data_IF_892835774713
#
_entry.id   IF_892835774713
#
_cell.length_a   1.000
_cell.length_b   1.000
_cell.length_c   1.000
_cell.angle_alpha   90.00
_cell.angle_beta   90.00
_cell.angle_gamma   90.00
#
_symmetry.space_group_name_H-M   'P 1'
#
loop_
_entity.id
_entity.type
_entity.pdbx_description
1 polymer ?
#
# COMPACT_ATOMS: atom_id res chain seq x y z
N UNK A 1 -9.99 11.07 -10.28
CA UNK A 1 -10.40 11.02 -9.11
C UNK A 1 -9.35 11.89 -7.60
N UNK A 2 -9.69 12.36 -6.74
CA UNK A 2 -8.93 12.39 -5.29
C UNK A 2 -9.28 11.17 -4.83
N UNK A 3 -8.78 10.28 -4.12
CA UNK A 3 -9.18 8.93 -3.90
C UNK A 3 -9.38 9.26 -2.08
N UNK A 4 -10.19 8.34 -1.46
CA UNK A 4 -10.73 8.50 0.06
C UNK A 4 -10.74 7.04 0.47
N UNK A 5 -10.07 7.03 1.46
CA UNK A 5 -10.69 5.46 2.48
C UNK A 5 -11.17 5.81 3.51
N UNK A 6 -12.27 4.56 3.66
CA UNK A 6 -12.82 3.98 5.17
C UNK A 6 -12.70 2.35 5.29
N UNK A 7 -11.50 2.58 6.50
CA UNK A 7 -11.26 0.80 6.83
C UNK A 7 -12.78 0.30 7.79
N UNK A 8 -13.54 -0.57 6.94
CA UNK A 8 -14.57 -1.12 7.90
C UNK A 8 -14.20 -2.50 8.69
N UNK A 9 -14.36 -3.46 9.32
CA UNK A 9 -13.31 -4.86 9.82
C UNK A 9 -14.09 -5.67 10.28
N UNK A 10 -14.81 -7.06 9.76
CA UNK A 10 -15.44 -7.92 10.08
C UNK A 10 -15.29 -9.23 9.27
N UNK A 11 -15.56 -10.23 9.98
CA UNK A 11 -15.43 -11.79 9.98
C UNK A 11 -15.70 -12.89 9.06
N UNK A 12 -14.70 -13.44 8.42
CA UNK A 12 -15.17 -15.22 8.17
C UNK A 12 -14.12 -15.46 7.46
N UNK A 13 -14.09 -17.19 7.93
CA UNK A 13 -13.09 -18.27 8.20
C UNK A 13 -12.31 -19.02 6.32
N UNK A 14 -10.67 -19.01 6.35
CA UNK A 14 -10.25 -20.11 5.67
C UNK A 14 -9.46 -20.77 5.80
N UNK A 15 -8.44 -21.86 5.55
CA UNK A 15 -7.70 -22.63 6.38
C UNK A 15 -6.30 -22.65 5.55
N UNK A 16 -4.88 -22.67 6.30
CA UNK A 16 -3.88 -22.92 6.23
C UNK A 16 -3.57 -24.43 6.94
N UNK A 17 -2.43 -25.25 6.03
CA UNK A 17 -2.23 -26.83 6.54
C UNK A 17 -1.14 -26.81 7.03
N UNK A 18 -0.46 -25.30 6.79
CA UNK A 18 1.04 -25.25 8.12
C UNK A 18 0.93 -24.26 9.17
N UNK A 19 0.03 -23.24 9.13
CA UNK A 19 0.24 -22.31 10.31
C UNK A 19 -2.36 -22.67 10.34
N UNK A 20 -2.44 -23.65 11.42
CA UNK A 20 -4.30 -24.34 11.28
C UNK A 20 -4.93 -23.18 11.25
N UNK A 21 -4.81 -21.69 11.73
CA UNK A 21 -5.35 -20.57 12.06
C UNK A 21 -5.19 -19.51 11.31
N UNK A 22 -4.88 -18.92 10.48
CA UNK A 22 -4.64 -17.32 10.04
C UNK A 22 -5.40 -17.55 9.05
N UNK A 23 -5.84 -16.04 8.58
CA UNK A 23 -7.00 -15.58 7.32
C UNK A 23 -6.41 -14.09 7.54
N UNK A 24 -6.54 -13.90 6.24
CA UNK A 24 -6.80 -12.00 6.49
C UNK A 24 -7.86 -12.38 4.94
N UNK A 25 -8.60 -11.52 5.16
CA UNK A 25 -9.90 -10.81 3.85
C UNK A 25 -10.07 -9.24 3.71
N UNK A 26 -10.02 -9.27 2.69
CA UNK A 26 -10.03 -7.66 2.45
C UNK A 26 -11.22 -7.44 1.10
N UNK A 27 -12.27 -7.73 1.38
CA UNK A 27 -13.30 -6.88 0.71
C UNK A 27 -13.42 -5.26 0.00
N UNK A 28 -13.65 -5.01 -0.78
CA UNK A 28 -13.71 -3.64 -1.44
C UNK A 28 -14.86 -3.02 -1.77
N UNK A 29 -15.81 -2.11 -1.31
CA UNK A 29 -16.03 -1.22 -2.61
C UNK A 29 -15.67 0.35 -3.05
N UNK A 30 -16.46 0.67 -3.97
CA UNK A 30 -15.74 2.04 -4.47
C UNK A 30 -17.22 2.68 -4.54
N UNK A 31 -17.31 4.35 -3.93
CA UNK A 31 -18.85 4.71 -4.23
C UNK A 31 -17.87 6.23 -4.54
N UNK A 32 -18.93 7.37 -5.27
CA UNK A 32 -18.29 8.21 -5.48
C UNK A 32 -18.74 9.54 -4.35
N UNK A 33 -18.45 9.10 -3.05
CA UNK A 33 -18.57 10.07 -1.38
C UNK A 33 -17.43 10.22 -1.19
N UNK A 34 -17.70 10.87 -0.04
CA UNK A 34 -16.56 11.19 1.38
C UNK A 34 -16.34 10.43 2.11
N UNK A 35 -17.24 8.78 2.04
CA UNK A 35 -16.91 7.98 3.52
C UNK A 35 -18.37 7.86 4.03
N UNK A 36 -19.51 9.09 3.57
CA UNK A 36 -20.46 8.87 4.41
C UNK A 36 -21.75 7.97 4.28
N UNK A 37 -21.02 6.65 3.12
CA UNK A 37 -22.55 5.44 3.19
C UNK A 37 -22.15 4.64 4.32
N UNK A 38 -22.75 4.51 5.39
CA UNK A 38 -22.70 3.54 6.12
C UNK A 38 -23.54 1.66 5.10
N UNK A 39 -22.71 1.31 6.06
CA UNK A 39 -22.97 -0.31 5.84
C UNK A 39 -22.55 -0.65 4.43
N UNK A 40 -22.08 -0.15 3.05
CA UNK A 40 -22.08 -0.17 1.82
C UNK A 40 -21.74 -1.28 1.51
N UNK A 41 -20.89 -2.62 2.06
CA UNK A 41 -20.63 -3.79 2.41
C UNK A 41 -21.88 -4.57 2.55
N UNK A 42 -23.00 -4.18 3.47
CA UNK A 42 -24.00 -5.00 3.31
C UNK A 42 -23.39 -6.01 4.56
N UNK A 43 -22.91 -5.87 5.32
CA UNK A 43 -22.75 -6.43 6.85
C UNK A 43 -24.57 -7.00 7.43
N UNK A 44 -24.42 -8.16 7.96
CA UNK A 44 -25.57 -8.41 8.91
C UNK A 44 -25.30 -7.35 10.58
N UNK A 45 -26.73 -7.13 11.13
CA UNK A 45 -26.44 -6.71 12.48
C UNK A 45 -25.50 -7.09 13.34
N UNK A 46 -25.45 -8.31 13.50
CA UNK A 46 -24.34 -8.85 14.42
C UNK A 46 -22.54 -8.67 13.97
N UNK A 47 -22.58 -8.63 12.84
CA UNK A 47 -21.26 -8.08 12.31
C UNK A 47 -21.11 -6.73 12.47
N UNK A 48 -22.05 -5.70 12.15
CA UNK A 48 -21.38 -4.03 12.69
C UNK A 48 -21.53 -4.00 13.70
N UNK A 49 -22.09 -4.85 14.65
CA UNK A 49 -21.43 -4.58 16.18
C UNK A 49 -20.29 -4.57 16.77
N UNK A 50 -19.80 -5.64 16.19
CA UNK A 50 -18.31 -6.00 16.60
C UNK A 50 -17.26 -5.21 15.49
N UNK A 51 -17.73 -4.23 14.73
CA UNK A 51 -16.66 -3.73 13.67
C UNK A 51 -16.44 -2.52 14.20
N UNK A 52 -15.11 -2.39 14.09
CA UNK A 52 -14.80 -0.77 13.96
C UNK A 52 -14.73 -0.24 12.72
N UNK A 53 -14.69 1.22 12.78
CA UNK A 53 -14.68 2.17 11.50
C UNK A 53 -13.66 2.96 11.70
N UNK A 54 -12.29 2.79 11.12
CA UNK A 54 -11.44 3.50 10.97
C UNK A 54 -11.23 4.18 9.52
N UNK A 55 -10.96 5.99 9.34
CA UNK A 55 -11.43 6.66 8.67
C UNK A 55 -9.59 7.03 8.37
N UNK A 56 -9.31 6.65 7.44
CA UNK A 56 -7.74 6.56 6.79
C UNK A 56 -7.89 8.20 5.64
N UNK A 57 -6.95 9.16 6.80
CA UNK A 57 -6.67 10.53 6.04
C UNK A 57 -5.04 10.86 5.12
N UNK A 58 -5.28 10.27 3.90
CA UNK A 58 -4.06 10.31 3.34
C UNK A 58 -3.67 11.79 3.67
N UNK A 59 -4.44 12.95 3.84
CA UNK A 59 -3.08 13.88 3.71
C UNK A 59 -2.58 14.28 5.59
N UNK A 60 -3.27 13.88 6.16
CA UNK A 60 -3.30 13.94 7.55
C UNK A 60 -3.30 13.34 9.01
N UNK A 61 -3.11 11.76 8.59
CA UNK A 61 -2.51 10.61 8.70
C UNK A 61 -0.97 10.32 9.50
N UNK A 62 -0.66 10.01 10.32
CA UNK A 62 0.31 9.80 10.12
C UNK A 62 1.32 8.93 9.67
N UNK A 63 2.02 8.72 9.26
CA UNK A 63 3.12 8.29 8.00
C UNK A 63 4.24 7.78 8.65
N UNK A 64 4.71 6.93 8.91
CA UNK A 64 6.35 6.40 9.86
C UNK A 64 7.37 7.62 8.89
N UNK A 65 8.18 8.05 9.54
CA UNK A 65 9.29 8.96 9.49
C UNK A 65 10.26 8.00 7.89
N UNK A 66 10.60 6.84 8.32
CA UNK A 66 11.06 6.10 7.13
C UNK A 66 10.31 6.03 6.24
N UNK A 67 8.70 5.91 5.89
CA UNK A 67 8.34 5.84 4.25
C UNK A 67 7.70 7.37 3.99
N UNK A 68 7.93 8.09 4.76
CA UNK A 68 7.82 9.74 4.67
C UNK A 68 8.75 10.20 3.39
N UNK A 69 8.14 11.19 2.34
CA UNK A 69 8.70 11.67 1.19
C UNK A 69 8.00 12.97 0.76
N UNK A 70 8.27 13.88 1.12
CA UNK A 70 7.79 15.13 0.48
C UNK A 70 6.94 15.80 -0.91
N UNK A 71 7.79 14.65 -1.98
CA UNK A 71 6.93 14.62 -3.13
C UNK A 71 6.02 13.55 -3.44
N UNK A 72 5.82 13.02 -1.97
CA UNK A 72 4.54 11.80 -2.29
C UNK A 72 3.67 12.43 -0.77
N UNK A 73 3.77 13.68 -0.21
CA UNK A 73 2.71 13.99 0.44
C UNK A 73 1.39 15.20 0.09
N UNK A 74 0.41 14.47 0.47
CA UNK A 74 -0.80 15.46 -0.59
C UNK A 74 -1.07 16.84 -0.26
N UNK A 75 -0.52 16.78 1.25
CA UNK A 75 -0.51 18.17 1.50
C UNK A 75 0.06 19.26 0.66
N UNK A 76 1.20 19.00 -0.07
CA UNK A 76 2.33 19.46 -1.19
C UNK A 76 2.07 18.98 -2.10
N UNK A 77 1.71 18.09 -2.34
CA UNK A 77 1.63 17.87 -3.95
C UNK A 77 0.49 18.68 -4.87
N UNK A 78 0.95 19.08 -5.77
CA UNK A 78 -0.14 19.68 -6.80
C UNK A 78 0.18 18.73 -8.02
N UNK A 79 -1.02 18.26 -8.85
CA UNK A 79 -1.01 17.54 -10.08
C UNK A 79 -1.05 18.27 -11.21
N UNK A 80 -0.10 18.19 -12.06
CA UNK A 80 0.57 19.27 -12.83
C UNK A 80 -0.65 18.60 -14.17
N UNK A 81 -1.12 17.39 -14.31
CA UNK A 81 -2.03 17.24 -15.48
C UNK A 81 -3.20 17.71 -15.28
N UNK A 82 -4.03 17.17 -14.05
CA UNK A 82 -5.66 17.83 -13.31
C UNK A 82 -5.75 19.19 -12.67
N UNK A 83 -4.43 19.17 -12.16
CA UNK A 83 -4.87 20.63 -11.14
C UNK A 83 -5.21 20.28 -9.41
N UNK A 84 -5.36 18.60 -9.58
CA UNK A 84 -5.80 18.79 -7.79
C UNK A 84 -4.47 18.26 -6.75
N UNK A 85 -5.12 18.93 -5.82
CA UNK A 85 -4.09 19.05 -5.05
C UNK A 85 -3.62 20.82 -5.07
N UNK A 86 -2.89 21.22 -3.72
CA UNK A 86 -2.61 20.19 -2.68
C UNK A 86 -4.08 20.27 -1.31
N UNK A 87 -3.48 18.81 -0.84
CA UNK A 87 -4.98 18.60 0.08
C UNK A 87 -4.86 19.43 1.55
N UNK A 88 -5.64 20.36 1.70
CA UNK A 88 -5.63 20.99 2.80
C UNK A 88 -6.28 20.43 4.24
N UNK A 89 -7.11 21.12 4.85
CA UNK A 89 -8.01 20.53 6.40
C UNK A 89 -9.13 21.09 5.86
N UNK A 90 -9.83 19.66 6.02
CA UNK A 90 -11.38 19.45 5.00
C UNK A 90 -11.52 19.22 3.99
N UNK A 91 -10.48 19.22 3.04
CA UNK A 91 -10.20 18.43 1.77
C UNK A 91 -11.36 17.63 1.34
N UNK A 92 -11.97 16.75 2.36
CA UNK A 92 -12.52 15.46 2.46
C UNK A 92 -14.40 16.27 1.36
N UNK A 93 -14.62 17.75 2.36
CA UNK A 93 -16.23 17.99 1.84
C UNK A 93 -15.94 19.38 0.80
N UNK A 94 -14.65 19.89 0.44
CA UNK A 94 -14.44 20.52 -0.48
C UNK A 94 -13.89 20.60 -1.56
N UNK A 95 -13.30 18.89 -1.94
CA UNK A 95 -12.56 18.58 -3.17
C UNK A 95 -13.36 17.36 -3.67
N UNK A 96 -13.39 18.03 -5.45
CA UNK A 96 -14.33 16.84 -6.71
C UNK A 96 -13.50 16.86 -7.44
N UNK A 97 -13.19 15.71 -8.52
CA UNK A 97 -14.24 14.53 -8.10
C UNK A 97 -13.67 13.71 -6.83
N UNK A 98 -14.87 13.54 -6.01
CA UNK A 98 -13.89 12.72 -4.63
C UNK A 98 -14.89 11.27 -5.11
N UNK A 99 -14.01 9.77 -4.59
CA UNK A 99 -14.36 8.38 -4.24
C UNK A 99 -14.09 7.69 -2.93
N UNK A 100 -14.72 7.27 -2.46
CA UNK A 100 -14.33 6.46 -1.28
C UNK A 100 -14.40 5.40 -1.77
N UNK A 101 -13.16 4.53 -0.98
CA UNK A 101 -13.10 2.91 -1.55
C UNK A 101 -13.14 2.54 0.08
N UNK A 102 -14.56 1.44 0.27
CA UNK A 102 -14.80 0.90 2.09
C UNK A 102 -14.07 -0.35 1.37
N UNK A 103 -12.87 -0.61 2.69
CA UNK A 103 -12.29 -1.72 2.75
C UNK A 103 -12.66 -2.56 4.15
N UNK A 104 -13.55 -3.51 3.59
CA UNK A 104 -13.61 -4.34 4.83
C UNK A 104 -12.62 -5.23 5.52
N UNK A 105 -12.16 -5.36 6.14
CA UNK A 105 -10.54 -5.61 6.68
C UNK A 105 -10.84 -7.19 7.51
N UNK A 106 -10.60 -8.41 7.56
CA UNK A 106 -10.89 -9.64 8.65
C UNK A 106 -9.49 -10.02 9.10
N UNK A 107 -9.29 -9.85 9.75
CA UNK A 107 -7.81 -11.01 9.84
C UNK A 107 -8.10 -11.87 11.36
N UNK A 108 -8.03 -12.97 11.31
CA UNK A 108 -8.21 -14.35 12.42
C UNK A 108 -6.81 -14.99 12.29
N UNK A 109 -6.56 -14.92 13.46
CA UNK A 109 -5.14 -15.85 14.24
C UNK A 109 -5.05 -16.56 15.33
N UNK A 110 -5.67 -17.99 15.04
CA UNK A 110 -6.10 -18.66 16.21
C UNK A 110 -4.89 -19.53 16.32
N UNK A 111 -4.01 -18.70 17.31
CA UNK A 111 -3.03 -18.99 18.26
C UNK A 111 -3.05 -19.09 19.65
N UNK A 112 -2.81 -19.84 20.58
CA UNK A 112 -3.31 -19.41 22.23
C UNK A 112 -2.25 -18.91 22.73
N UNK A 113 -2.42 -17.91 22.79
CA UNK A 113 -2.06 -16.52 24.23
C UNK A 113 -1.54 -15.77 22.94
N UNK A 114 -1.71 -15.80 21.37
CA UNK A 114 -1.17 -15.01 20.67
C UNK A 114 -2.51 -14.18 19.82
N UNK A 115 -3.23 -14.61 20.03
CA UNK A 115 -4.18 -14.37 18.92
C UNK A 115 -4.44 -12.55 18.77
N UNK A 116 -5.33 -12.22 19.76
CA UNK A 116 -5.48 -10.71 20.04
C UNK A 116 -3.98 -9.67 19.45
N UNK A 117 -3.27 -10.00 20.07
CA UNK A 117 -1.70 -9.19 19.61
C UNK A 117 -1.55 -9.64 17.79
N UNK A 118 -1.23 -10.73 17.58
CA UNK A 118 -1.39 -10.69 15.98
C UNK A 118 -2.51 -9.77 15.40
N UNK A 119 -3.90 -10.47 15.40
CA UNK A 119 -5.04 -9.52 14.62
C UNK A 119 -5.01 -8.51 14.82
N UNK A 120 -4.04 -7.02 15.76
CA UNK A 120 -4.60 -6.03 16.40
C UNK A 120 -2.98 -5.70 15.64
N UNK A 121 -2.08 -6.59 15.42
CA UNK A 121 -0.74 -6.13 14.59
C UNK A 121 -1.13 -6.24 12.80
N UNK A 122 -1.78 -7.11 12.24
CA UNK A 122 -2.32 -7.06 11.17
C UNK A 122 -2.99 -6.10 10.89
N UNK A 123 -4.27 -5.65 11.54
CA UNK A 123 -4.44 -4.60 11.15
C UNK A 123 -3.93 -3.39 11.44
N UNK A 124 -2.98 -2.81 11.56
CA UNK A 124 -2.07 -2.20 11.66
C UNK A 124 -1.21 -1.74 10.65
N UNK A 125 -0.83 -3.23 10.48
CA UNK A 125 -0.07 -3.16 9.22
C UNK A 125 -0.90 -2.95 7.66
N UNK A 126 -1.89 -3.42 7.71
CA UNK A 126 -2.93 -3.17 6.42
C UNK A 126 -3.36 -1.91 6.59
N UNK A 127 -3.26 -1.05 7.51
CA UNK A 127 -3.71 0.30 7.57
C UNK A 127 -2.70 1.30 7.31
N UNK A 128 -1.35 0.80 7.35
CA UNK A 128 -0.29 1.14 6.99
C UNK A 128 -0.05 1.55 5.80
N UNK A 129 0.22 0.19 5.01
CA UNK A 129 0.38 -0.11 3.92
C UNK A 129 -1.09 0.46 3.29
N UNK A 130 -2.21 0.97 3.36
CA UNK A 130 -3.15 1.44 2.61
C UNK A 130 -2.77 3.11 2.62
N UNK A 131 -2.62 3.57 3.96
CA UNK A 131 -2.39 4.84 4.22
C UNK A 131 -0.95 5.25 3.06
N UNK A 132 -0.37 4.34 2.98
CA UNK A 132 1.08 5.06 2.65
C UNK A 132 0.52 4.44 1.03
N UNK A 133 0.41 3.75 0.44
CA UNK A 133 0.18 3.14 -1.03
C UNK A 133 -1.17 4.20 -1.44
N UNK A 134 -2.24 4.74 -1.06
CA UNK A 134 -2.90 6.06 -1.25
C UNK A 134 -2.33 7.21 -1.18
N UNK A 135 -1.30 7.24 -0.52
CA UNK A 135 -0.45 8.59 -0.44
C UNK A 135 0.16 8.86 -2.06
N UNK A 136 0.64 7.65 -2.02
CA UNK A 136 1.42 7.14 -3.19
C UNK A 136 0.80 7.51 -4.51
N UNK A 137 -0.28 6.58 -4.80
CA UNK A 137 -1.45 6.61 -5.88
C UNK A 137 -2.10 7.98 -6.51
N UNK A 138 -2.13 9.25 -4.69
CA UNK A 138 -2.51 10.18 -5.46
C UNK A 138 -1.43 11.31 -5.96
N UNK A 139 -0.23 11.04 -5.36
CA UNK A 139 1.19 12.05 -5.67
C UNK A 139 1.19 11.34 -6.96
N UNK A 140 0.90 10.31 -7.57
CA UNK A 140 1.75 9.44 -8.70
C UNK A 140 0.64 10.03 -10.09
N UNK A 141 -0.16 10.53 -9.52
CA UNK A 141 -0.95 10.74 -10.40
C UNK A 141 -1.18 11.25 -11.99
N UNK A 142 0.13 12.30 -11.90
CA UNK A 142 0.29 12.38 -13.22
C UNK A 142 0.68 11.80 -14.17
N UNK A 143 1.58 10.36 -13.16
CA UNK A 143 2.07 9.26 -14.20
C UNK A 143 1.15 8.17 -14.28
N UNK A 144 0.12 8.17 -14.33
CA UNK A 144 -1.13 7.15 -14.54
C UNK A 144 -2.40 7.71 -15.43
N UNK A 145 -2.82 9.02 -15.02
CA UNK A 145 -4.12 9.46 -15.29
C UNK A 145 -4.48 9.21 -16.96
N UNK A 146 -3.59 8.97 -17.80
CA UNK A 146 -3.48 9.26 -18.62
C UNK A 146 -3.30 7.88 -19.63
N UNK A 147 -3.01 6.62 -18.75
CA UNK A 147 -2.43 5.34 -19.19
C UNK A 147 -4.14 4.58 -19.41
N UNK A 148 -3.71 4.28 -20.81
CA UNK A 148 -4.62 3.36 -21.11
C UNK A 148 -4.65 1.59 -20.92
N UNK A 149 -5.94 1.32 -21.04
CA UNK A 149 -5.71 0.15 -20.55
C UNK A 149 -4.56 -0.99 -20.81
N UNK A 150 -4.56 -0.85 -22.54
CA UNK A 150 -2.90 -1.33 -23.07
C UNK A 150 -1.97 -1.03 -22.38
N UNK A 151 -1.82 0.41 -21.84
CA UNK A 151 -0.44 1.09 -20.84
C UNK A 151 -0.22 -0.13 -19.76
N UNK A 152 -1.05 -0.04 -19.13
CA UNK A 152 -1.27 -1.17 -17.63
C UNK A 152 -0.69 -2.16 -17.82
N UNK A 153 -1.46 -3.30 -18.89
CA UNK A 153 -1.13 -4.27 -19.03
C UNK A 153 0.64 -3.97 -20.06
N UNK A 154 0.94 -3.36 -20.18
CA UNK A 154 2.00 -3.52 -20.62
C UNK A 154 2.99 -3.29 -19.38
N UNK A 155 2.76 -2.06 -18.84
CA UNK A 155 2.69 -1.50 -17.30
C UNK A 155 3.21 -3.46 -16.77
N UNK A 156 2.20 -3.88 -16.19
CA UNK A 156 2.26 -5.12 -15.58
C UNK A 156 3.34 -6.15 -16.15
N UNK A 157 3.23 -6.67 -17.43
CA UNK A 157 3.93 -7.37 -18.16
C UNK A 157 5.48 -7.25 -17.85
N UNK A 158 5.91 -5.56 -17.86
CA UNK A 158 7.39 -5.64 -17.34
C UNK A 158 7.78 -5.77 -16.19
N UNK A 159 6.99 -4.92 -15.39
CA UNK A 159 7.18 -5.18 -13.42
C UNK A 159 7.08 -6.86 -13.56
N UNK A 160 6.04 -7.35 -13.92
CA UNK A 160 6.37 -8.84 -13.68
C UNK A 160 7.65 -9.51 -14.04
N UNK A 161 8.15 -9.50 -15.47
CA UNK A 161 9.57 -10.04 -16.40
C UNK A 161 10.69 -9.16 -15.33
N UNK A 162 10.37 -8.17 -14.72
CA UNK A 162 11.53 -7.67 -13.78
C UNK A 162 11.64 -7.85 -12.53
N UNK A 163 10.66 -8.11 -11.79
CA UNK A 163 10.26 -8.74 -10.51
C UNK A 163 10.85 -9.91 -10.46
N UNK A 164 10.36 -10.81 -11.68
CA UNK A 164 11.08 -12.58 -11.91
C UNK A 164 12.04 -12.68 -12.03
N UNK A 165 13.13 -11.22 -12.73
CA UNK A 165 14.71 -11.34 -12.56
C UNK A 165 15.30 -10.67 -11.31
N UNK A 166 14.66 -10.04 -10.43
CA UNK A 166 15.25 -9.73 -9.39
C UNK A 166 15.29 -10.69 -8.77
N UNK A 167 13.80 -11.29 -8.36
CA UNK A 167 13.86 -12.77 -7.52
C UNK A 167 14.93 -14.07 -7.90
N UNK A 168 14.88 -14.30 -9.32
CA UNK A 168 16.54 -15.08 -10.14
C UNK A 168 17.35 -14.80 -9.57
N UNK A 169 17.79 -13.83 -9.51
CA UNK A 169 19.32 -12.84 -9.42
C UNK A 169 19.73 -13.16 -7.97
N UNK A 170 18.85 -12.88 -6.77
CA UNK A 170 18.32 -12.87 -5.08
C UNK A 170 18.87 -14.39 -5.09
N UNK A 171 18.08 -15.62 -5.55
CA UNK A 171 18.34 -16.50 -5.30
C UNK A 171 19.78 -17.79 -5.79
N UNK A 172 20.09 -17.08 -7.29
CA UNK A 172 21.50 -17.34 -7.24
C UNK A 172 22.46 -17.01 -6.70
N UNK A 173 22.32 -15.70 -6.02
CA UNK A 173 23.25 -14.85 -4.59
C UNK A 173 23.63 -15.80 -3.43
N UNK A 174 22.16 -16.52 -3.19
CA UNK A 174 21.87 -17.34 -2.43
C UNK A 174 23.08 -18.69 -1.83
N UNK A 175 22.77 -18.83 -3.54
CA UNK A 175 23.35 -20.28 -3.59
C UNK A 175 25.14 -20.53 -3.57
N UNK A 176 25.56 -19.21 -3.81
CA UNK A 176 26.97 -19.35 -3.82
C UNK A 176 28.22 -19.66 -2.58
N UNK A 177 28.61 -21.03 -2.73
CA UNK A 177 29.11 -21.57 -1.58
C UNK A 177 30.30 -20.25 -1.36
N UNK A 178 30.62 -20.17 0.18
CA UNK A 178 31.65 -19.54 0.97
C UNK A 178 32.75 -19.38 0.05
N UNK A 179 33.20 -18.22 -0.30
CA UNK A 179 34.71 -18.26 -1.04
C UNK A 179 35.44 -18.13 0.09
N UNK A 180 36.49 -18.65 0.29
CA UNK A 180 37.53 -18.55 1.52
C UNK A 180 38.67 -17.40 1.01
N UNK A 181 38.05 -16.56 2.25
CA UNK A 181 38.99 -15.40 2.35
C UNK A 181 40.53 -15.19 1.44
N UNK A 182 40.86 -14.37 0.84
CA UNK A 182 42.50 -14.05 0.93
C UNK A 182 42.25 -12.66 1.12
N UNK A 183 43.47 -12.58 2.55
CA UNK A 183 43.49 -11.23 2.96
C UNK A 183 44.37 -10.39 2.29
N UNK A 184 44.06 -9.36 1.71
CA UNK A 184 44.92 -7.74 1.75
C UNK A 184 44.19 -6.76 1.46
N UNK A 185 44.67 -5.54 1.76
CA UNK A 185 44.81 -4.30 1.84
C UNK A 185 44.76 -3.83 0.51
N UNK A 186 44.10 -2.57 -0.19
CA UNK A 186 44.13 -1.41 -0.54
C UNK A 186 43.02 -0.61 -0.85
N UNK A 187 42.68 0.91 -0.26
CA UNK A 187 41.56 1.41 -0.26
C UNK A 187 41.72 2.23 -2.14
N UNK A 188 40.36 2.02 -2.93
CA UNK A 188 40.04 2.93 -4.20
C UNK A 188 38.87 3.55 -3.98
N UNK A 189 39.29 5.13 -4.73
CA UNK A 189 38.19 5.69 -4.62
C UNK A 189 37.05 5.48 -5.02
N UNK A 190 35.77 6.49 -4.94
CA UNK A 190 34.27 6.03 -5.56
C UNK A 190 34.41 7.16 -6.85
N UNK A 191 34.74 6.42 -7.61
CA UNK A 191 33.82 6.91 -9.34
C UNK A 191 32.53 7.43 -9.22
N UNK A 192 32.14 8.86 -9.65
CA UNK A 192 30.61 9.84 -9.56
C UNK A 192 29.84 9.02 -10.43
N UNK A 193 28.91 8.27 -9.78
CA UNK A 193 27.40 7.40 -10.82
C UNK A 193 27.07 8.77 -11.52
N UNK A 194 26.54 8.22 -12.92
CA UNK A 194 25.79 9.25 -13.72
C UNK A 194 24.27 9.43 -13.27
N UNK A 195 23.49 9.53 -13.23
CA UNK A 195 22.27 9.65 -13.09
C UNK A 195 21.32 8.75 -13.94
N UNK A 196 21.01 7.54 -13.71
CA UNK A 196 19.90 7.18 -14.39
C UNK A 196 18.64 7.56 -13.77
N UNK A 197 17.93 7.94 -14.60
CA UNK A 197 16.55 8.48 -14.55
C UNK A 197 15.57 7.20 -13.57
N UNK A 198 15.64 6.95 -12.27
CA UNK A 198 14.71 6.11 -11.61
C UNK A 198 13.21 6.20 -12.20
N UNK A 199 12.82 5.37 -13.15
CA UNK A 199 11.35 5.12 -13.09
C UNK A 199 11.19 4.71 -11.20
N UNK A 200 10.13 5.06 -10.98
CA UNK A 200 9.70 4.68 -9.35
C UNK A 200 8.43 3.70 -10.11
N UNK A 201 8.96 2.40 -9.02
CA UNK A 201 8.07 1.31 -8.82
C UNK A 201 7.01 1.43 -7.99
N UNK A 202 5.82 1.50 -8.65
CA UNK A 202 4.89 1.39 -7.22
C UNK A 202 4.66 -0.03 -6.48
N UNK A 203 5.51 -0.35 -6.31
CA UNK A 203 5.98 -1.65 -5.30
C UNK A 203 6.84 -1.95 -5.25
N UNK A 204 8.12 -1.13 -4.89
CA UNK A 204 9.44 -1.39 -3.86
C UNK A 204 9.57 -1.49 -2.75
N UNK A 205 9.18 -2.60 -2.40
CA UNK A 205 8.90 -2.99 -0.65
C UNK A 205 10.93 -3.72 -0.72
N UNK A 206 11.41 -2.70 -0.57
CA UNK A 206 13.01 -3.14 -1.07
C UNK A 206 12.97 -2.45 1.48
#
# INVERSE_FOLDING_TARGET
>A
MAFFFMILMVYQEYTCSFIPKFHISIRTRYEDNNGSTENCLGLSPIELIHREVDFVDIAYDELSSKHYKEEEDPKFFQSQRTGRGPLVEGWKDTTQPIMCSYKLVQASFEVWGMQTRVEDFIHRCIRDILLLGHRQAFAWIDEWYDMTLEDVRHYEQKMQAETNEKVRLRNMNNEKPPTPTPTSSVPSSPLPKSPTQSTRSWFSWS
#
